data_IF_194603344413
#
_entry.id   IF_194603344413
#
_cell.length_a   1.000
_cell.length_b   1.000
_cell.length_c   1.000
_cell.angle_alpha   90.00
_cell.angle_beta   90.00
_cell.angle_gamma   90.00
#
_symmetry.space_group_name_H-M   'P 1'
#
loop_
_entity.id
_entity.type
_entity.pdbx_description
1 polymer ?
#
# COMPACT_ATOMS: atom_id res chain seq x y z
N UNK A 1 11.94 21.90 -6.83
CA UNK A 1 11.29 20.61 -6.39
C UNK A 1 11.21 19.74 -7.96
N UNK A 2 11.75 18.16 -8.10
CA UNK A 2 11.38 17.53 -9.34
C UNK A 2 9.43 16.76 -9.27
N UNK A 3 8.48 17.78 -10.17
CA UNK A 3 7.55 17.26 -10.25
C UNK A 3 7.21 15.96 -11.28
N UNK A 4 8.26 15.16 -11.36
CA UNK A 4 8.32 13.98 -12.27
C UNK A 4 7.63 12.52 -11.04
N UNK A 5 6.78 11.85 -11.70
CA UNK A 5 6.60 10.67 -11.24
C UNK A 5 7.00 9.50 -11.33
N UNK A 6 7.47 8.58 -10.87
CA UNK A 6 8.49 7.58 -11.78
C UNK A 6 8.29 6.29 -10.39
N UNK A 7 8.23 5.41 -11.26
CA UNK A 7 7.70 3.75 -10.31
C UNK A 7 8.27 2.42 -11.33
N UNK A 8 9.53 1.94 -11.16
CA UNK A 8 9.58 0.76 -12.25
C UNK A 8 9.44 -0.55 -11.10
N UNK A 9 9.74 -0.55 -9.25
CA UNK A 9 10.10 -1.28 -8.92
C UNK A 9 9.71 -0.99 -7.23
N UNK A 10 8.99 -1.66 -6.68
CA UNK A 10 8.31 -1.05 -4.95
C UNK A 10 9.78 -1.21 -4.52
N UNK A 11 10.92 -1.44 -5.01
CA UNK A 11 12.20 -1.50 -3.92
C UNK A 11 13.33 -0.60 -4.74
N UNK A 12 13.05 0.28 -5.45
CA UNK A 12 14.14 1.51 -5.77
C UNK A 12 13.91 2.31 -4.95
N UNK A 13 14.90 3.18 -5.18
CA UNK A 13 14.85 4.20 -3.61
C UNK A 13 13.97 5.00 -3.97
N UNK A 14 13.21 5.08 -2.65
CA UNK A 14 12.51 5.96 -2.71
C UNK A 14 12.48 7.77 -2.68
N UNK A 15 12.37 8.53 -3.36
CA UNK A 15 12.40 9.81 -3.20
C UNK A 15 11.41 10.66 -2.43
N UNK A 16 9.99 10.68 -3.34
CA UNK A 16 9.11 10.64 -2.68
C UNK A 16 7.70 10.22 -2.91
N UNK A 17 7.28 10.81 -1.28
CA UNK A 17 5.95 9.87 -0.88
C UNK A 17 5.18 10.83 -0.48
N UNK A 18 3.92 10.37 -0.67
CA UNK A 18 2.85 10.70 0.43
C UNK A 18 2.43 9.84 1.28
N UNK A 19 2.09 10.48 2.79
CA UNK A 19 1.84 9.14 3.74
C UNK A 19 0.24 9.80 3.95
N UNK A 20 -0.13 9.02 5.46
CA UNK A 20 -1.24 9.00 5.51
C UNK A 20 -2.00 10.46 6.49
N UNK A 21 -2.93 11.08 6.63
CA UNK A 21 -3.04 12.43 7.15
C UNK A 21 -3.97 11.66 8.71
N UNK A 22 -3.70 11.85 9.69
CA UNK A 22 -4.24 11.44 11.19
C UNK A 22 -5.35 12.36 11.48
N UNK A 23 -5.23 14.03 11.08
CA UNK A 23 -5.73 15.36 11.67
C UNK A 23 -7.37 15.12 11.55
N UNK A 24 -7.84 13.86 10.64
CA UNK A 24 -9.49 14.02 9.85
C UNK A 24 -9.84 12.47 10.80
N UNK A 25 -8.87 11.37 11.30
CA UNK A 25 -9.59 10.28 11.82
C UNK A 25 -10.08 10.62 13.16
N UNK A 26 -11.03 9.50 13.35
CA UNK A 26 -12.03 9.89 14.41
C UNK A 26 -12.50 8.65 14.76
N UNK A 27 -12.42 8.70 16.35
CA UNK A 27 -11.87 7.41 17.50
C UNK A 27 -13.53 6.86 17.56
N UNK A 28 -15.20 8.11 16.93
CA UNK A 28 -16.14 7.96 16.83
C UNK A 28 -16.90 7.96 15.22
N UNK A 29 -16.21 7.62 14.78
CA UNK A 29 -16.94 7.47 13.18
C UNK A 29 -18.56 7.61 12.74
N UNK A 30 -19.04 8.66 12.88
CA UNK A 30 -20.78 9.01 12.09
C UNK A 30 -20.74 8.03 10.77
N UNK A 31 -19.94 7.50 10.61
CA UNK A 31 -20.47 6.47 9.58
C UNK A 31 -19.95 4.74 9.73
N UNK A 32 -20.25 4.15 10.98
CA UNK A 32 -20.33 3.14 11.34
C UNK A 32 -20.46 1.83 10.50
N UNK A 33 -20.92 2.01 9.31
CA UNK A 33 -20.73 1.01 8.19
C UNK A 33 -19.66 0.65 7.66
N UNK A 34 -18.59 1.32 8.13
CA UNK A 34 -17.27 1.23 7.05
C UNK A 34 -16.53 0.02 8.24
N UNK A 35 -16.82 0.13 9.93
CA UNK A 35 -16.03 -0.86 10.36
C UNK A 35 -16.69 -1.95 11.10
N UNK A 36 -16.35 -3.19 11.00
CA UNK A 36 -16.71 -3.98 11.46
C UNK A 36 -16.72 -3.81 13.46
N UNK A 37 -17.71 -4.57 14.33
CA UNK A 37 -17.82 -4.22 15.71
C UNK A 37 -16.52 -4.57 16.39
N UNK A 38 -15.72 -5.73 16.09
CA UNK A 38 -14.37 -5.69 16.85
C UNK A 38 -13.26 -4.66 16.51
N UNK A 39 -13.77 -3.84 14.95
CA UNK A 39 -12.78 -2.74 15.23
C UNK A 39 -12.91 -1.47 15.58
N UNK A 40 -14.47 -1.45 15.98
CA UNK A 40 -15.26 -0.39 16.66
C UNK A 40 -14.29 -0.37 18.13
N UNK A 41 -14.55 -1.66 18.78
CA UNK A 41 -14.45 -1.55 20.14
C UNK A 41 -12.33 -1.73 20.40
N UNK A 42 -11.59 -1.86 18.96
CA UNK A 42 -9.99 -1.61 19.26
C UNK A 42 -9.31 -0.25 18.33
N UNK A 43 -10.52 0.65 17.75
CA UNK A 43 -9.91 2.15 17.44
C UNK A 43 -8.84 2.88 18.40
N UNK A 44 -7.21 2.74 18.21
CA UNK A 44 -6.61 3.78 18.79
C UNK A 44 -6.88 5.16 19.25
N UNK A 45 -6.17 5.62 20.43
CA UNK A 45 -6.60 6.95 20.42
C UNK A 45 -5.90 7.74 19.65
N UNK A 46 -6.53 9.08 19.14
CA UNK A 46 -5.81 9.97 17.94
C UNK A 46 -4.52 10.26 18.36
N UNK A 47 -3.96 10.47 19.59
CA UNK A 47 -2.90 10.96 19.85
C UNK A 47 -1.90 9.87 19.46
N UNK A 48 -2.29 8.63 19.61
CA UNK A 48 -1.09 8.02 19.64
C UNK A 48 -1.01 7.58 17.52
N UNK A 49 -1.81 7.71 17.33
CA UNK A 49 -1.78 8.11 15.64
C UNK A 49 -0.87 9.34 14.84
N UNK A 50 -1.18 9.98 16.22
CA UNK A 50 -0.33 11.59 15.81
C UNK A 50 1.46 11.11 16.12
N UNK A 51 1.15 10.45 17.39
CA UNK A 51 2.92 10.20 17.20
C UNK A 51 3.71 9.29 16.56
N UNK A 52 2.61 8.24 16.40
CA UNK A 52 3.16 7.13 15.20
C UNK A 52 3.52 7.90 13.62
N UNK A 53 2.73 8.62 13.09
CA UNK A 53 2.70 9.55 12.18
C UNK A 53 4.14 10.19 12.07
N UNK A 54 3.78 11.12 13.23
CA UNK A 54 5.27 12.17 13.32
C UNK A 54 6.34 11.40 12.98
N UNK A 55 6.68 10.25 13.65
CA UNK A 55 7.80 9.23 14.20
C UNK A 55 8.21 9.32 12.51
N UNK A 56 7.00 8.21 11.59
CA UNK A 56 7.11 7.83 10.41
C UNK A 56 7.70 8.61 9.38
N UNK A 57 6.97 10.37 10.04
CA UNK A 57 7.76 11.19 8.99
C UNK A 57 9.24 11.58 9.14
N UNK A 58 9.68 11.57 10.30
CA UNK A 58 10.74 12.03 10.63
C UNK A 58 11.61 10.92 10.24
N UNK A 59 11.72 9.63 10.34
CA UNK A 59 12.34 8.73 9.58
C UNK A 59 12.70 8.72 7.82
N UNK A 60 11.55 9.33 7.43
CA UNK A 60 11.25 9.41 5.50
C UNK A 60 12.51 10.44 5.69
N UNK A 61 12.20 11.88 6.10
CA UNK A 61 12.98 13.10 6.13
C UNK A 61 13.80 12.68 6.31
N UNK A 62 14.62 11.67 7.66
CA UNK A 62 16.42 11.71 7.87
C UNK A 62 16.49 10.29 6.72
N UNK A 63 15.84 9.91 6.08
CA UNK A 63 16.26 8.92 4.93
C UNK A 63 16.34 10.10 3.78
N UNK A 64 16.25 11.17 3.61
CA UNK A 64 15.91 12.26 2.19
C UNK A 64 14.85 11.92 1.32
N UNK A 65 13.62 11.30 1.84
CA UNK A 65 12.55 11.43 1.39
C UNK A 65 11.72 12.37 1.42
N UNK A 66 11.42 13.24 0.26
CA UNK A 66 10.49 14.09 0.11
C UNK A 66 8.94 13.47 0.97
N UNK A 67 8.35 14.24 1.49
CA UNK A 67 7.10 13.83 2.31
C UNK A 67 5.90 14.92 2.01
N UNK A 68 5.05 14.00 1.77
CA UNK A 68 3.51 15.15 1.26
C UNK A 68 3.02 14.20 2.18
N UNK A 69 1.81 15.30 2.38
CA UNK A 69 0.52 14.50 3.05
C UNK A 69 -0.71 15.25 2.60
N UNK A 70 -1.97 14.67 2.32
CA UNK A 70 -2.62 14.82 1.59
C UNK A 70 -4.01 16.17 2.69
N UNK A 71 -4.07 16.98 1.42
CA UNK A 71 -5.42 18.04 1.96
C UNK A 71 -6.22 17.31 2.45
N UNK A 72 -6.87 18.21 3.96
CA UNK A 72 -8.19 17.73 4.93
C UNK A 72 -9.11 17.69 4.00
N UNK A 73 -9.64 16.81 3.62
CA UNK A 73 -11.17 16.88 2.59
C UNK A 73 -12.08 17.14 4.42
N UNK A 74 -12.45 16.71 4.98
CA UNK A 74 -13.48 16.94 6.06
C UNK A 74 -14.32 15.85 6.30
N UNK A 75 -15.58 16.35 6.64
CA UNK A 75 -16.22 15.20 6.98
C UNK A 75 -17.34 13.63 6.33
N UNK A 76 -16.87 13.83 5.19
CA UNK A 76 -17.24 13.25 4.30
C UNK A 76 -16.48 11.93 4.16
N UNK A 77 -15.15 11.85 4.71
CA UNK A 77 -14.31 10.60 4.60
C UNK A 77 -14.10 10.12 6.29
N UNK A 78 -14.03 8.56 6.45
CA UNK A 78 -13.80 8.12 7.64
C UNK A 78 -12.37 8.44 8.68
N UNK A 79 -11.29 8.27 7.65
CA UNK A 79 -9.98 8.98 8.19
C UNK A 79 -9.47 9.07 6.49
N UNK A 80 -7.50 9.72 6.30
CA UNK A 80 -7.24 9.78 5.24
C UNK A 80 -5.64 9.05 5.58
N UNK A 81 -5.49 7.99 6.12
CA UNK A 81 -4.39 7.29 6.85
C UNK A 81 -3.68 6.29 5.76
N UNK A 82 -4.76 5.66 4.63
CA UNK A 82 -3.97 4.91 3.82
C UNK A 82 -3.82 5.24 2.31
N UNK A 83 -3.50 6.17 2.30
CA UNK A 83 -3.67 6.69 1.17
C UNK A 83 -3.09 5.71 -0.27
N UNK A 84 -2.24 4.90 -0.11
CA UNK A 84 -2.09 3.28 -1.15
C UNK A 84 -3.04 3.38 -1.66
N UNK A 85 -4.46 2.94 -1.44
CA UNK A 85 -5.32 2.77 -1.90
C UNK A 85 -5.97 3.57 -2.61
N UNK A 86 -5.55 4.96 -3.19
CA UNK A 86 -6.17 6.02 -3.89
C UNK A 86 -5.28 6.20 -5.11
N UNK A 87 -4.28 5.51 -5.57
CA UNK A 87 -3.50 5.20 -6.06
C UNK A 87 -1.98 4.93 -6.43
N UNK A 88 -1.60 4.35 -7.39
CA UNK A 88 -0.54 3.98 -8.07
C UNK A 88 0.19 4.88 -8.79
N UNK A 89 1.69 4.99 -8.99
CA UNK A 89 2.05 5.14 -9.69
C UNK A 89 3.28 3.73 -10.44
N UNK A 90 2.73 3.88 -11.66
CA UNK A 90 3.29 2.52 -12.73
C UNK A 90 3.94 3.17 -13.79
N UNK A 91 5.47 3.09 -14.11
CA UNK A 91 6.28 3.73 -15.32
C UNK A 91 6.31 4.90 -14.87
N UNK A 92 5.96 6.36 -15.50
CA UNK A 92 5.66 7.48 -15.21
C UNK A 92 4.07 8.01 -15.42
N UNK A 93 3.54 7.09 -15.07
CA UNK A 93 2.17 7.29 -14.99
C UNK A 93 1.72 7.12 -13.92
N UNK A 94 0.63 7.93 -13.54
CA UNK A 94 -0.19 7.97 -12.26
C UNK A 94 -1.43 7.09 -12.42
N UNK A 95 -1.69 6.09 -11.95
CA UNK A 95 -3.09 5.45 -12.11
C UNK A 95 -4.12 5.93 -10.69
N UNK A 96 -5.36 6.67 -10.80
CA UNK A 96 -5.93 7.05 -9.79
C UNK A 96 -7.20 6.19 -10.10
N UNK A 97 -7.12 5.44 -8.68
CA UNK A 97 -7.92 4.15 -8.40
C UNK A 97 -9.29 4.96 -8.33
N UNK A 98 -10.38 4.03 -8.30
CA UNK A 98 -11.82 3.66 -8.54
C UNK A 98 -12.37 2.80 -6.62
N UNK A 99 -12.13 3.73 -6.18
CA UNK A 99 -12.59 2.79 -5.04
C UNK A 99 -13.62 2.18 -4.83
N UNK A 100 -13.76 0.64 -4.18
CA UNK A 100 -15.42 0.18 -3.57
C UNK A 100 -15.82 0.62 -2.93
N UNK A 101 -15.22 0.86 -1.94
CA UNK A 101 -16.06 0.99 -0.82
C UNK A 101 -16.49 3.22 -1.15
N UNK A 102 -17.55 3.28 -0.86
CA UNK A 102 -18.08 4.74 -1.48
C UNK A 102 -17.88 5.71 -0.81
N UNK A 103 -17.24 5.27 1.02
CA UNK A 103 -17.02 6.03 1.94
C UNK A 103 -15.52 6.68 1.27
N UNK A 104 -14.64 5.96 0.86
CA UNK A 104 -13.43 6.46 0.95
C UNK A 104 -13.17 7.27 -1.08
N UNK A 105 -14.48 6.89 -1.39
CA UNK A 105 -14.25 7.44 -2.89
C UNK A 105 -13.76 9.07 -2.71
N UNK A 106 -14.43 10.07 -1.95
CA UNK A 106 -14.20 11.41 -1.34
C UNK A 106 -12.29 11.17 -0.68
N UNK A 107 -11.83 10.31 -0.37
CA UNK A 107 -10.19 10.38 0.30
C UNK A 107 -9.55 11.08 -1.06
N UNK A 108 -9.61 10.91 -2.52
CA UNK A 108 -8.46 11.42 -3.76
C UNK A 108 -8.67 12.92 -3.59
N UNK A 109 -9.56 13.83 -3.30
CA UNK A 109 -9.95 14.68 -2.99
C UNK A 109 -8.40 15.34 -2.69
N UNK A 110 -8.10 14.78 -1.01
CA UNK A 110 -7.12 15.30 -0.89
C UNK A 110 -5.51 15.48 -1.45
N UNK A 111 -5.91 14.51 -2.26
CA UNK A 111 -4.33 14.47 -3.44
C UNK A 111 -3.96 15.06 -4.52
N UNK A 112 -5.48 15.75 -5.28
CA UNK A 112 -5.74 16.36 -6.23
C UNK A 112 -4.29 17.32 -6.84
N UNK A 113 -4.49 18.51 -5.44
CA UNK A 113 -3.01 19.28 -6.03
C UNK A 113 -1.72 18.90 -6.36
N UNK A 114 -1.36 17.75 -5.30
CA UNK A 114 0.07 17.03 -6.18
C UNK A 114 -0.33 16.13 -7.75
N UNK A 115 -1.27 15.57 -8.36
CA UNK A 115 -1.95 15.17 -8.86
C UNK A 115 -1.66 16.30 -10.71
N UNK A 116 -2.11 17.83 -9.90
CA UNK A 116 -2.42 18.62 -10.97
C UNK A 116 -0.48 18.88 -11.17
N UNK A 117 -0.18 19.10 -10.55
CA UNK A 117 1.51 18.77 -10.43
C UNK A 117 2.21 18.04 -11.06
N UNK A 118 1.40 16.78 -11.88
CA UNK A 118 2.77 16.03 -12.62
C UNK A 118 2.70 17.27 -14.13
N UNK A 119 3.87 17.06 -14.56
CA UNK A 119 3.97 17.76 -15.66
C UNK A 119 2.83 16.54 -16.76
N UNK A 120 2.28 17.10 -18.04
CA UNK A 120 1.90 16.57 -18.66
C UNK A 120 0.48 15.70 -18.10
N UNK A 121 -0.38 16.29 -16.85
CA UNK A 121 -1.05 15.42 -15.79
C UNK A 121 -2.29 14.66 -16.75
N UNK A 122 -2.61 15.46 -18.07
CA UNK A 122 -4.07 15.21 -18.90
C UNK A 122 -3.82 13.77 -19.28
N UNK A 123 -2.36 13.26 -19.96
CA UNK A 123 -2.24 12.13 -20.49
C UNK A 123 -1.02 11.58 -19.52
N UNK A 124 -0.70 11.45 -18.27
CA UNK A 124 -0.27 11.23 -17.47
C UNK A 124 -0.26 10.67 -16.01
N UNK A 125 -2.31 10.96 -16.03
CA UNK A 125 -2.67 10.59 -14.99
C UNK A 125 -4.01 9.93 -15.89
N UNK A 126 -3.87 8.68 -15.26
CA UNK A 126 -4.95 7.30 -16.38
C UNK A 126 -5.89 6.76 -14.63
N UNK A 127 -7.20 7.23 -15.53
CA UNK A 127 -8.53 7.03 -14.69
C UNK A 127 -9.48 6.33 -15.58
N UNK A 128 -10.05 5.00 -14.66
CA UNK A 128 -10.89 4.46 -15.15
C UNK A 128 -11.91 4.66 -15.31
N UNK A 129 -12.41 4.70 -16.62
CA UNK A 129 -13.88 5.26 -16.80
C UNK A 129 -15.08 4.72 -17.16
N UNK A 130 -14.83 2.97 -16.43
CA UNK A 130 -16.36 2.56 -16.48
C UNK A 130 -16.65 2.55 -14.79
N UNK A 131 -17.99 2.90 -14.19
CA UNK A 131 -18.61 2.80 -13.22
C UNK A 131 -17.96 1.60 -11.97
N UNK A 132 -18.05 0.22 -13.00
CA UNK A 132 -17.56 -1.04 -12.11
C UNK A 132 -16.14 -1.36 -12.38
N UNK A 133 -15.52 -0.70 -13.22
CA UNK A 133 -14.13 -0.62 -13.02
C UNK A 133 -13.27 -0.83 -11.38
N UNK A 134 -13.66 -1.65 -10.50
CA UNK A 134 -12.96 -1.39 -9.25
C UNK A 134 -11.47 -1.35 -9.09
N UNK A 135 -10.51 -0.43 -8.83
CA UNK A 135 -9.37 -0.78 -8.85
C UNK A 135 -8.84 -0.07 -7.41
N UNK A 136 -7.68 -0.77 -6.47
CA UNK A 136 -7.53 -0.04 -5.31
C UNK A 136 -5.92 -0.51 -5.16
N UNK A 137 -5.10 0.86 -5.00
CA UNK A 137 -3.70 0.51 -4.95
C UNK A 137 -3.26 -0.48 -4.13
N UNK A 138 -3.68 -0.55 -2.97
CA UNK A 138 -3.32 -1.80 -2.15
C UNK A 138 -3.02 -3.18 -3.01
N UNK A 139 -3.42 -3.19 -4.12
CA UNK A 139 -4.18 -4.17 -4.49
C UNK A 139 -2.74 -4.73 -5.96
N UNK A 140 -1.97 -3.90 -6.12
CA UNK A 140 -1.05 -3.75 -7.09
C UNK A 140 0.25 -3.58 -6.45
N UNK A 141 1.13 -4.60 -7.23
CA UNK A 141 2.97 -4.05 -6.49
C UNK A 141 3.50 -4.08 -8.11
N UNK A 142 3.99 -3.19 -8.62
CA UNK A 142 4.82 -3.32 -9.39
C UNK A 142 6.64 -3.49 -9.41
N UNK A 143 7.17 -4.23 -10.03
CA UNK A 143 8.30 -4.49 -9.66
C UNK A 143 8.99 -5.87 -10.87
N UNK A 144 10.27 -5.59 -11.38
CA UNK A 144 10.91 -6.83 -12.17
C UNK A 144 10.02 -6.84 -13.66
N UNK A 145 9.31 -5.45 -13.92
CA UNK A 145 8.98 -5.73 -15.51
C UNK A 145 7.27 -5.92 -15.14
N UNK A 146 6.67 -6.91 -14.00
CA UNK A 146 5.80 -7.22 -13.56
C UNK A 146 4.97 -6.47 -13.03
N UNK A 147 3.42 -6.45 -13.13
CA UNK A 147 2.09 -5.53 -12.58
C UNK A 147 1.66 -6.42 -11.89
N UNK A 148 1.59 -7.36 -10.24
CA UNK A 148 0.97 -8.00 -9.75
C UNK A 148 0.04 -7.34 -9.11
N UNK A 149 -1.49 -8.11 -9.65
CA UNK A 149 -2.63 -7.16 -9.75
C UNK A 149 -3.38 -8.26 -8.66
N UNK A 150 -3.97 -8.14 -7.51
CA UNK A 150 -4.83 -9.40 -7.25
C UNK A 150 -6.26 -8.56 -7.23
N UNK A 151 -7.21 -10.04 -7.36
CA UNK A 151 -8.22 -9.76 -8.11
C UNK A 151 -8.97 -10.79 -6.63
N UNK A 152 -9.43 -9.22 -5.66
CA UNK A 152 -9.85 -9.25 -3.84
C UNK A 152 -11.27 -8.64 -4.04
N UNK A 153 -11.49 -8.44 -2.81
CA UNK A 153 -12.72 -7.68 -2.18
C UNK A 153 -12.87 -6.39 -3.20
N UNK A 154 -11.48 -5.95 -3.26
CA UNK A 154 -11.68 -4.33 -3.82
C UNK A 154 -10.98 -4.27 -4.90
N UNK A 155 -10.33 -4.93 -6.01
CA UNK A 155 -10.47 -5.11 -6.93
C UNK A 155 -10.96 -6.27 -8.21
N UNK A 156 -11.61 -6.15 -8.77
CA UNK A 156 -12.78 -7.03 -9.80
C UNK A 156 -11.82 -7.21 -11.10
N UNK A 157 -12.14 -7.99 -11.82
CA UNK A 157 -11.85 -8.47 -13.21
C UNK A 157 -11.75 -7.71 -14.06
N UNK A 158 -12.46 -6.59 -13.99
CA UNK A 158 -12.62 -5.74 -15.33
C UNK A 158 -11.66 -4.53 -14.53
N UNK A 159 -11.11 -4.39 -13.22
CA UNK A 159 -9.80 -3.51 -13.05
C UNK A 159 -8.43 -4.02 -13.68
N UNK A 160 -8.47 -5.18 -13.52
CA UNK A 160 -6.59 -6.36 -13.93
C UNK A 160 -7.19 -5.90 -15.34
N UNK A 161 -8.35 -6.09 -16.19
CA UNK A 161 -8.22 -6.06 -17.55
C UNK A 161 -8.36 -4.47 -18.25
N UNK A 162 -8.48 -3.53 -16.77
CA UNK A 162 -7.85 -2.10 -17.58
C UNK A 162 -6.56 -2.28 -17.45
N UNK A 163 -6.21 -2.80 -16.29
CA UNK A 163 -4.53 -2.43 -16.38
C UNK A 163 -3.50 -3.37 -17.44
N UNK A 164 -4.30 -4.60 -18.11
CA UNK A 164 -3.12 -5.05 -19.16
C UNK A 164 -3.45 -4.08 -20.26
N UNK A 165 -4.60 -3.11 -20.78
CA UNK A 165 -4.99 -2.61 -21.43
C UNK A 165 -4.17 -1.08 -21.33
N UNK A 166 -3.95 -0.62 -20.50
CA UNK A 166 -3.12 0.51 -19.92
C UNK A 166 -1.60 0.50 -20.10
N UNK A 167 -1.39 -0.69 -19.40
CA UNK A 167 0.44 -0.83 -19.47
C UNK A 167 0.71 -2.36 -19.74
N UNK A 168 0.07 -3.37 -20.44
CA UNK A 168 -0.19 -4.11 -20.84
C UNK A 168 1.51 -4.77 -21.93
N UNK A 169 1.61 -3.12 -22.55
CA UNK A 169 2.83 -3.23 -23.58
C UNK A 169 4.12 -2.95 -22.81
N UNK A 170 4.28 -2.51 -21.95
CA UNK A 170 5.02 -2.11 -21.47
C UNK A 170 5.64 -3.08 -19.76
N UNK A 171 4.87 -3.80 -19.28
CA UNK A 171 4.56 -4.71 -18.51
C UNK A 171 4.19 -5.40 -18.47
N UNK A 172 4.53 -7.02 -18.02
CA UNK A 172 3.38 -7.66 -18.19
C UNK A 172 2.56 -8.13 -16.91
N UNK A 173 1.44 -8.29 -16.71
CA UNK A 173 0.30 -8.09 -16.05
C UNK A 173 -0.37 -9.29 -15.43
N UNK A 174 0.21 -10.04 -14.07
CA UNK A 174 0.20 -10.85 -13.48
C UNK A 174 -1.38 -10.82 -12.42
N UNK A 175 -2.29 -11.39 -12.66
CA UNK A 175 -3.31 -11.81 -11.95
C UNK A 175 -3.09 -12.56 -10.91
N UNK A 176 -3.60 -12.14 -9.93
CA UNK A 176 -3.74 -13.03 -8.76
C UNK A 176 -4.71 -12.97 -7.90
N UNK A 177 -5.10 -14.35 -7.93
CA UNK A 177 -6.54 -14.76 -6.81
C UNK A 177 -6.16 -14.95 -5.60
N UNK A 178 -6.74 -13.69 -5.11
CA UNK A 178 -6.83 -13.77 -3.18
C UNK A 178 -8.09 -14.60 -2.87
N UNK A 179 -7.25 -15.46 -1.41
CA UNK A 179 -8.58 -15.94 -1.00
C UNK A 179 -9.30 -14.71 -0.13
N UNK A 180 -10.85 -15.01 -0.01
CA UNK A 180 -11.75 -14.56 0.60
C UNK A 180 -12.08 -14.67 2.11
N UNK A 181 -12.84 -13.45 2.87
CA UNK A 181 -13.10 -14.11 4.32
C UNK A 181 -14.32 -15.41 4.27
N UNK A 182 -15.13 -15.60 2.48
CA UNK A 182 -15.83 -16.73 3.03
C UNK A 182 -14.85 -18.27 2.66
N UNK A 183 -13.54 -17.89 2.18
CA UNK A 183 -12.67 -19.17 2.03
C UNK A 183 -12.38 -19.28 3.53
N UNK A 184 -12.15 -18.15 4.81
CA UNK A 184 -11.48 -18.44 5.79
C UNK A 184 -10.17 -17.12 5.70
N UNK A 185 -10.05 -17.13 4.84
CA UNK A 185 -8.82 -15.79 4.58
C UNK A 185 -9.22 -14.72 5.23
N UNK A 186 -8.79 -13.61 5.91
CA UNK A 186 -8.91 -12.09 5.58
C UNK A 186 -7.96 -11.14 5.13
N UNK A 187 -7.59 -11.71 3.76
CA UNK A 187 -6.63 -10.45 2.94
C UNK A 187 -7.41 -9.40 2.67
N UNK A 188 -7.08 -8.46 2.72
CA UNK A 188 -7.95 -7.28 2.44
C UNK A 188 -7.21 -6.58 1.01
N UNK A 189 -5.85 -6.46 0.70
CA UNK A 189 -4.62 -6.08 -0.12
C UNK A 189 -4.05 -7.45 -0.36
N UNK A 190 -3.40 -6.99 -1.82
CA UNK A 190 -2.40 -8.02 -2.11
C UNK A 190 -1.07 -7.84 -1.34
N UNK A 191 -0.78 -6.20 -0.76
CA UNK A 191 -0.17 -5.90 -0.06
C UNK A 191 0.27 -6.66 1.31
N UNK A 192 -0.67 -7.17 1.78
CA UNK A 192 -1.60 -7.77 3.11
C UNK A 192 -1.12 -9.05 3.26
N UNK A 193 -0.73 -9.66 1.83
CA UNK A 193 -0.27 -11.04 1.42
C UNK A 193 1.11 -11.36 0.71
N UNK A 194 1.47 -9.86 -0.11
CA UNK A 194 2.83 -10.35 -0.57
C UNK A 194 3.23 -8.76 -0.76
N UNK A 195 4.98 -8.48 -0.60
CA UNK A 195 4.99 -7.93 -0.55
C UNK A 195 6.96 -7.83 -1.03
N UNK A 196 7.53 -7.49 -2.30
CA UNK A 196 8.89 -7.93 -2.44
C UNK A 196 9.41 -6.55 -1.24
N UNK A 197 11.09 -7.37 -1.11
CA UNK A 197 11.96 -6.47 -0.16
C UNK A 197 12.90 -6.53 -0.42
N UNK A 198 14.03 -5.31 -0.82
CA UNK A 198 15.06 -5.68 -1.68
C UNK A 198 15.40 -5.97 -2.59
N UNK A 199 16.74 -6.21 -3.58
CA UNK A 199 16.59 -6.49 -4.87
C UNK A 199 15.77 -8.10 -5.07
N UNK A 200 16.18 -9.19 -3.96
CA UNK A 200 15.74 -10.36 -4.29
C UNK A 200 14.63 -11.07 -3.58
N UNK A 201 14.57 -10.76 -2.47
CA UNK A 201 13.91 -11.19 -1.31
C UNK A 201 12.19 -10.71 -1.44
N UNK A 202 11.21 -11.45 -0.85
CA UNK A 202 9.88 -11.00 -0.81
C UNK A 202 9.17 -11.80 0.37
N UNK A 203 8.54 -11.37 1.10
CA UNK A 203 7.55 -11.22 2.22
C UNK A 203 6.17 -12.07 1.65
N UNK A 204 5.89 -13.40 1.74
CA UNK A 204 5.04 -13.88 1.25
C UNK A 204 4.04 -14.56 2.40
N UNK A 205 2.98 -14.24 2.40
CA UNK A 205 1.56 -14.85 3.02
C UNK A 205 0.88 -16.49 2.14
N UNK A 206 1.38 -17.04 1.91
CA UNK A 206 1.17 -18.28 0.95
C UNK A 206 -0.19 -18.69 1.09
N UNK A 207 -0.91 -18.94 2.32
CA UNK A 207 -2.30 -19.20 2.39
C UNK A 207 -3.55 -18.36 2.25
N UNK A 208 -2.97 -16.67 1.50
CA UNK A 208 -4.14 -16.17 1.11
C UNK A 208 -4.08 -16.04 -0.21
N UNK A 209 -3.39 -16.85 -1.09
CA UNK A 209 -3.53 -17.09 -2.88
C UNK A 209 -4.61 -18.89 -2.85
N UNK A 210 -5.05 -18.54 -3.76
CA UNK A 210 -5.69 -19.37 -4.19
C UNK A 210 -4.25 -20.51 -5.24
N UNK A 211 -3.28 -19.58 -5.29
CA UNK A 211 -2.47 -20.34 -5.95
C UNK A 211 -1.61 -19.47 -5.68
N UNK A 212 -0.40 -19.16 -5.66
CA UNK A 212 0.99 -18.46 -6.01
C UNK A 212 1.71 -18.73 -7.54
N UNK A 213 1.62 -16.99 -7.98
CA UNK A 213 2.07 -17.30 -9.13
C UNK A 213 3.38 -17.57 -9.59
N UNK A 214 3.94 -17.74 -10.74
CA UNK A 214 5.51 -18.80 -11.21
C UNK A 214 6.20 -17.47 -11.20
N UNK A 215 5.86 -16.78 -11.36
CA UNK A 215 6.72 -15.15 -11.35
C UNK A 215 6.76 -14.84 -9.98
N UNK A 216 5.88 -14.33 -8.57
CA UNK A 216 6.54 -14.88 -7.66
C UNK A 216 7.93 -16.07 -7.53
N UNK A 217 7.39 -17.34 -7.29
CA UNK A 217 7.94 -18.59 -7.12
C UNK A 217 9.38 -18.34 -7.72
N UNK A 218 9.82 -17.73 -8.85
CA UNK A 218 10.59 -17.82 -9.66
C UNK A 218 11.76 -16.91 -10.14
N UNK A 219 11.22 -15.78 -9.32
CA UNK A 219 12.07 -14.51 -8.91
C UNK A 219 12.17 -14.05 -7.63
N UNK A 220 11.76 -14.30 -6.64
CA UNK A 220 12.40 -14.08 -5.54
C UNK A 220 12.53 -15.52 -4.26
N UNK A 221 13.79 -14.80 -3.59
CA UNK A 221 13.54 -15.72 -2.59
C UNK A 221 12.71 -15.46 -0.95
N UNK A 222 11.74 -16.09 -1.24
CA UNK A 222 10.71 -16.18 -0.23
C UNK A 222 10.65 -16.04 1.14
N UNK A 223 10.31 -15.06 2.05
CA UNK A 223 10.24 -15.16 3.75
C UNK A 223 9.04 -15.45 4.15
N UNK A 224 8.75 -16.32 4.15
CA UNK A 224 7.75 -16.79 4.86
C UNK A 224 6.72 -16.04 5.85
N UNK A 225 5.63 -15.68 5.77
CA UNK A 225 4.91 -14.76 6.82
C UNK A 225 3.76 -15.94 7.61
N UNK A 226 3.75 -16.39 8.39
CA UNK A 226 2.27 -17.13 9.20
C UNK A 226 1.24 -16.04 9.51
N UNK A 227 -0.09 -17.07 9.62
CA UNK A 227 -1.06 -16.60 9.71
C UNK A 227 -1.24 -14.83 11.00
N UNK A 228 -0.29 -15.35 12.08
CA UNK A 228 -0.60 -14.57 13.09
C UNK A 228 0.19 -13.18 12.75
N UNK A 229 1.42 -13.62 11.99
CA UNK A 229 1.97 -12.39 11.48
C UNK A 229 0.93 -11.27 10.30
N UNK A 230 0.47 -12.33 9.38
CA UNK A 230 0.03 -11.52 8.83
C UNK A 230 -1.60 -10.85 8.94
N UNK A 231 -1.82 -11.10 10.61
CA UNK A 231 -2.92 -10.30 10.63
C UNK A 231 -2.54 -9.48 11.58
N UNK A 232 -1.46 -9.21 12.07
CA UNK A 232 -0.69 -8.25 12.30
C UNK A 232 0.36 -7.38 11.39
N UNK A 233 -0.11 -7.25 10.34
CA UNK A 233 0.45 -7.14 8.47
C UNK A 233 2.02 -7.04 8.49
N UNK A 234 2.67 -8.00 8.96
CA UNK A 234 3.69 -8.11 8.93
C UNK A 234 3.82 -7.95 7.55
N UNK A 235 4.00 -8.46 6.60
CA UNK A 235 3.86 -7.96 5.66
C UNK A 235 3.77 -6.36 4.62
N UNK A 236 2.97 -5.97 5.22
CA UNK A 236 2.86 -4.55 4.82
C UNK A 236 4.23 -3.37 5.45
N UNK A 237 5.27 -3.82 5.13
CA UNK A 237 6.18 -3.07 5.28
C UNK A 237 7.06 -2.13 4.05
N UNK A 238 7.61 -0.82 4.33
CA UNK A 238 7.50 -0.18 3.12
C UNK A 238 9.57 0.01 3.09
N UNK A 239 9.68 -0.56 1.80
CA UNK A 239 11.18 -0.40 1.26
C UNK A 239 11.51 1.39 1.18
N UNK A 240 13.03 1.69 1.63
CA UNK A 240 13.00 2.59 1.18
C UNK A 240 14.13 2.64 -0.12
N UNK A 241 14.64 1.49 -0.29
CA UNK A 241 16.05 1.02 -1.20
C UNK A 241 15.64 -0.49 -1.36
N UNK A 242 16.66 -0.92 -2.19
CA UNK A 242 17.15 -2.20 -2.47
C UNK A 242 17.44 -2.99 -1.07
N UNK A 243 18.29 -2.26 -0.20
CA UNK A 243 19.27 -2.73 1.24
C UNK A 243 18.21 -2.07 2.43
N UNK A 244 17.39 -1.35 2.57
CA UNK A 244 16.74 -0.42 3.50
C UNK A 244 15.16 -0.75 3.46
N UNK A 245 14.54 -1.19 4.98
CA UNK A 245 13.14 -1.00 4.73
C UNK A 245 12.88 -0.62 5.98
N UNK A 246 11.74 0.11 5.96
CA UNK A 246 10.60 0.19 8.02
C UNK A 246 9.85 -0.67 7.88
N UNK A 247 10.17 -1.50 9.20
CA UNK A 247 9.17 -2.48 9.45
C UNK A 247 8.66 -2.00 11.19
N UNK A 248 7.75 -2.42 11.71
CA UNK A 248 7.28 -2.37 12.57
C UNK A 248 8.36 -2.79 13.93
N UNK A 249 8.40 -2.00 15.20
CA UNK A 249 8.58 -3.11 16.49
C UNK A 249 7.54 -3.84 17.05
N UNK A 250 7.35 -4.65 16.49
CA UNK A 250 6.51 -5.38 17.17
C UNK A 250 6.68 -7.09 17.61
N UNK A 251 6.10 -7.67 18.32
CA UNK A 251 6.59 -8.93 18.98
C UNK A 251 6.82 -10.03 17.82
N UNK A 252 5.26 -9.81 17.09
CA UNK A 252 5.10 -10.91 15.73
C UNK A 252 5.84 -10.43 14.45
N UNK A 253 6.39 -8.90 14.58
CA UNK A 253 7.29 -8.87 13.22
C UNK A 253 8.56 -8.96 13.43
N UNK A 254 8.87 -9.18 14.11
CA UNK A 254 10.69 -9.77 14.73
C UNK A 254 11.27 -10.40 14.17
N UNK A 255 10.28 -11.55 14.32
CA UNK A 255 11.17 -13.03 13.82
C UNK A 255 11.44 -12.61 11.91
N UNK A 256 10.31 -12.16 11.89
CA UNK A 256 10.34 -11.77 9.96
C UNK A 256 11.40 -10.52 9.66
N UNK A 257 11.82 -9.54 10.79
CA UNK A 257 12.78 -8.51 10.47
C UNK A 257 13.94 -9.62 11.01
N UNK A 258 14.08 -10.13 11.08
CA UNK A 258 15.35 -11.18 11.56
C UNK A 258 15.81 -12.35 10.19
N UNK A 259 14.63 -12.56 9.94
CA UNK A 259 15.10 -12.94 8.33
C UNK A 259 15.26 -11.87 7.23
N UNK A 260 14.82 -10.92 7.17
CA UNK A 260 15.25 -9.40 6.46
C UNK A 260 16.63 -8.95 6.43
N UNK A 261 16.62 -8.91 7.62
CA UNK A 261 18.24 -8.74 7.99
C UNK A 261 19.27 -9.63 7.55
N UNK A 262 18.86 -11.33 8.11
CA UNK A 262 19.70 -12.26 7.46
C UNK A 262 19.87 -12.06 5.79
N UNK A 263 18.67 -11.51 4.72
CA UNK A 263 18.71 -11.41 3.64
C UNK A 263 19.94 -10.19 3.02
N UNK A 264 20.32 -9.56 4.28
CA UNK A 264 21.16 -8.66 3.99
C UNK A 264 20.67 -7.23 3.33
N UNK A 265 19.03 -6.88 4.20
CA UNK A 265 18.43 -5.59 4.28
C UNK A 265 18.78 -5.46 5.99
N UNK A 266 19.03 -4.04 5.58
CA UNK A 266 18.28 -3.00 7.30
C UNK A 266 17.17 -2.87 7.51
N UNK A 267 17.04 -3.09 8.40
CA UNK A 267 15.21 -3.01 9.40
C UNK A 267 15.53 -1.47 9.56
N UNK A 268 14.94 -0.14 9.66
CA UNK A 268 14.97 0.23 10.85
C UNK A 268 13.69 -0.67 11.26
N UNK A 269 13.14 -0.30 12.83
CA UNK A 269 12.11 -0.39 13.41
C UNK A 269 11.66 0.71 14.41
N UNK A 270 10.27 1.05 13.94
CA UNK A 270 9.89 1.96 14.66
C UNK A 270 8.06 1.37 15.51
N UNK A 271 7.60 1.96 16.06
CA UNK A 271 6.45 1.62 16.74
C UNK A 271 5.28 2.31 16.11
N UNK A 272 4.54 1.51 15.51
CA UNK A 272 3.62 1.82 14.45
C UNK A 272 2.43 0.74 14.63
N UNK A 273 1.08 0.65 15.96
CA UNK A 273 0.24 -0.50 16.40
C UNK A 273 -1.22 0.86 16.27
N UNK A 274 -1.15 1.70 16.57
CA UNK A 274 -2.13 2.19 16.46
C UNK A 274 -2.77 2.82 14.61
N UNK A 275 -1.89 2.33 13.52
CA UNK A 275 -2.17 2.54 12.35
C UNK A 275 -2.92 1.23 11.67
N UNK A 276 -1.91 0.14 12.04
CA UNK A 276 -2.30 -1.69 11.86
C UNK A 276 -3.71 -1.69 12.54
N UNK A 277 -4.17 -1.21 13.44
CA UNK A 277 -5.31 -1.35 14.25
C UNK A 277 -6.78 -1.05 13.27
N UNK A 278 -6.66 0.20 12.77
CA UNK A 278 -7.06 0.86 12.14
C UNK A 278 -7.05 0.25 10.42
N UNK A 279 -6.66 -0.88 10.24
CA UNK A 279 -6.64 -1.58 9.13
C UNK A 279 -5.61 -1.41 8.05
N UNK A 280 -4.44 -0.41 8.60
CA UNK A 280 -2.68 -0.18 7.73
C UNK A 280 -1.68 -0.17 8.39
N UNK A 281 -0.48 -0.56 7.63
CA UNK A 281 0.83 -0.42 8.10
C UNK A 281 1.60 0.60 7.16
N UNK A 282 2.79 0.36 7.13
CA UNK A 282 3.68 1.17 6.79
C UNK A 282 3.39 1.55 5.07
N UNK A 283 3.31 0.31 4.46
CA UNK A 283 3.12 -0.09 2.67
C UNK A 283 1.23 1.09 2.68
N UNK A 284 0.60 0.65 3.69
CA UNK A 284 -0.71 1.08 3.22
C UNK A 284 -0.66 2.81 3.41
N UNK A 285 -0.01 2.72 4.40
CA UNK A 285 0.31 4.22 4.77
C UNK A 285 0.91 5.37 4.09
N UNK A 286 1.26 4.86 3.26
CA UNK A 286 2.48 5.30 1.60
C UNK A 286 2.21 5.36 0.85
N UNK A 287 2.21 6.24 -0.46
CA UNK A 287 2.14 6.08 -1.86
C UNK A 287 3.21 6.96 -2.34
N UNK A 288 4.22 6.24 -2.67
CA UNK A 288 5.30 6.50 -3.80
C UNK A 288 4.94 7.52 -4.47
N UNK A 289 5.41 8.33 -5.19
CA UNK A 289 5.39 9.57 -6.43
C UNK A 289 6.76 9.13 -7.25
N UNK A 290 7.85 8.90 -6.44
CA UNK A 290 9.23 8.74 -7.39
C UNK A 290 10.41 7.87 -6.43
N UNK A 291 10.72 7.30 -7.37
CA UNK A 291 11.65 6.07 -7.17
C UNK A 291 12.29 5.75 -8.18
N UNK A 292 13.45 5.52 -7.75
CA UNK A 292 14.76 5.29 -8.53
C UNK A 292 16.44 6.05 -8.70
#
# INVERSE_FOLDING_TARGET
MSKSIKQYSETDTLQKVIIGRYENYSEAPAYVELVNEDQKNGLPPKEQLKEEFDTFRQVLTEAGVEVLVPDYVGKFVYDQLTPRDLGMVIGEKFLLCNMVKRSRRYESAGIFRYLHDIPGHEANIIIPDSPTCFIEGGDILVDKGNIFVAVSQRTNQEGVAFLEEQFGSDFNVVPVEARTLAEGENVLHLDCMFNPVGGKAALIYEEGFKQVPREILDNYDLIRVNKEQQRELATNILSLSQDRVISRDHPLCKPINAEIRKAGIEVTEITFDAAPATGGSFRCCSLPLLRG
#
